data_IF_223770476150
#
_entry.id   IF_223770476150
#
_cell.length_a   1.000
_cell.length_b   1.000
_cell.length_c   1.000
_cell.angle_alpha   90.00
_cell.angle_beta   90.00
_cell.angle_gamma   90.00
#
_symmetry.space_group_name_H-M   'P 1'
#
loop_
_entity.id
_entity.type
_entity.pdbx_description
1 polymer ?
#
# COMPACT_ATOMS: atom_id res chain seq x y z
N UNK A 1 7.57 -9.75 23.07
CA UNK A 1 8.12 -9.11 21.32
C UNK A 1 7.26 -9.53 20.83
N UNK A 2 7.54 -8.16 20.14
CA UNK A 2 6.10 -7.84 18.84
C UNK A 2 7.17 -8.90 17.55
N UNK A 3 6.26 -9.78 17.38
CA UNK A 3 6.89 -10.52 15.75
C UNK A 3 6.85 -9.69 14.91
N UNK A 4 8.22 -9.22 13.99
CA UNK A 4 7.74 -8.69 12.32
C UNK A 4 6.73 -9.71 11.90
N UNK A 5 5.17 -9.37 11.50
CA UNK A 5 4.47 -10.26 10.44
C UNK A 5 5.42 -10.44 9.53
N UNK A 6 5.56 -11.58 9.42
CA UNK A 6 5.93 -12.32 8.16
C UNK A 6 5.76 -11.38 6.85
N UNK A 7 6.88 -11.31 5.83
CA UNK A 7 6.27 -10.99 4.70
C UNK A 7 5.13 -11.57 3.73
N UNK A 8 4.92 -13.10 4.46
CA UNK A 8 3.62 -13.62 3.75
C UNK A 8 2.33 -13.20 4.12
N UNK A 9 2.52 -12.77 5.61
CA UNK A 9 0.90 -12.36 6.30
C UNK A 9 0.88 -10.85 5.73
N UNK A 10 1.55 -9.94 5.49
CA UNK A 10 1.66 -8.79 4.86
C UNK A 10 1.23 -9.04 3.39
N UNK A 11 1.19 -10.09 2.98
CA UNK A 11 1.03 -10.36 1.37
C UNK A 11 -0.40 -10.77 1.60
N UNK A 12 -1.18 -11.12 2.90
CA UNK A 12 -2.73 -11.44 2.89
C UNK A 12 -3.73 -10.47 3.09
N UNK A 13 -3.62 -9.03 3.07
CA UNK A 13 -4.05 -8.02 3.28
C UNK A 13 -3.93 -7.44 2.08
N UNK A 14 -5.62 -7.16 1.18
CA UNK A 14 -5.85 -6.27 0.17
C UNK A 14 -5.29 -5.05 0.37
N UNK A 15 -5.05 -4.20 1.22
CA UNK A 15 -4.92 -2.91 1.21
C UNK A 15 -3.19 -2.44 1.99
N UNK A 16 -2.59 -2.42 1.27
CA UNK A 16 -1.50 -1.74 1.51
C UNK A 16 -1.16 -0.35 1.45
N UNK A 17 -0.24 0.51 2.26
CA UNK A 17 0.31 1.75 1.31
C UNK A 17 1.93 1.78 1.53
N UNK A 18 2.29 2.55 0.80
CA UNK A 18 3.67 2.45 0.64
C UNK A 18 3.86 4.37 1.00
N UNK A 19 4.67 4.27 2.52
CA UNK A 19 5.25 5.53 3.14
C UNK A 19 6.50 6.12 2.23
N UNK A 20 7.06 7.19 1.64
CA UNK A 20 8.41 7.77 1.64
C UNK A 20 8.43 8.99 2.12
N UNK A 21 9.84 8.63 2.35
CA UNK A 21 10.34 9.99 3.82
C UNK A 21 9.43 11.36 3.33
N UNK A 22 9.68 11.43 2.01
CA UNK A 22 8.89 13.10 1.25
C UNK A 22 7.81 13.15 1.19
N UNK A 23 6.95 12.17 0.49
CA UNK A 23 5.61 11.91 -0.02
C UNK A 23 4.24 11.70 0.77
N UNK A 24 2.86 12.15 0.32
CA UNK A 24 1.73 11.19 0.62
C UNK A 24 1.75 9.82 0.26
N UNK A 25 1.68 8.46 1.06
CA UNK A 25 1.93 7.19 1.01
C UNK A 25 0.73 7.22 -0.11
N UNK A 26 1.41 6.17 -0.92
CA UNK A 26 0.58 5.69 -1.93
C UNK A 26 0.16 4.44 -1.92
N UNK A 27 -1.09 4.23 -2.60
CA UNK A 27 -2.11 3.78 -2.72
C UNK A 27 -1.04 1.81 -3.14
N UNK A 28 -1.03 1.10 -2.37
CA UNK A 28 0.32 -0.14 -3.38
C UNK A 28 -0.59 -1.27 -2.87
N UNK A 29 0.09 -2.35 -3.85
CA UNK A 29 -0.51 -4.27 -3.96
C UNK A 29 0.29 -5.26 -4.05
N UNK A 30 0.24 -5.48 -3.13
CA UNK A 30 1.38 -6.60 -2.72
C UNK A 30 0.97 -7.66 -3.25
N UNK A 31 2.04 -9.31 -3.93
CA UNK A 31 1.91 -10.11 -4.24
C UNK A 31 2.83 -11.01 -4.03
N UNK A 32 2.95 -12.24 -3.55
CA UNK A 32 3.87 -13.35 -2.89
C UNK A 32 4.08 -13.67 -4.47
N UNK A 33 5.31 -14.05 -4.91
CA UNK A 33 6.30 -15.11 -6.01
C UNK A 33 7.22 -15.57 -5.85
N UNK A 34 6.81 -16.81 -5.32
CA UNK A 34 8.36 -17.65 -5.02
C UNK A 34 8.87 -17.08 -3.86
N UNK A 35 9.48 -16.73 -3.17
CA UNK A 35 9.72 -16.79 -1.51
C UNK A 35 9.77 -15.02 -1.35
N UNK A 36 9.67 -14.25 -2.16
CA UNK A 36 9.88 -12.31 -2.50
C UNK A 36 8.54 -12.13 -2.19
N UNK A 37 8.43 -11.25 -1.64
CA UNK A 37 7.01 -10.10 -1.45
C UNK A 37 7.59 -8.73 -2.82
N UNK A 38 6.04 -8.67 -3.58
CA UNK A 38 6.95 -7.62 -4.15
C UNK A 38 5.24 -6.64 -4.31
N UNK A 39 5.56 -5.31 -4.71
CA UNK A 39 4.68 -4.31 -4.68
C UNK A 39 4.62 -3.71 -6.25
N UNK A 40 3.12 -3.01 -6.37
CA UNK A 40 2.97 -2.32 -7.58
C UNK A 40 2.18 -0.93 -6.80
N UNK A 41 2.35 0.10 -7.24
CA UNK A 41 1.28 1.04 -7.28
C UNK A 41 0.36 0.90 -9.02
N UNK A 42 -0.79 1.57 -8.68
CA UNK A 42 -1.57 2.01 -9.74
C UNK A 42 -0.67 2.34 -10.92
N UNK A 43 -1.28 2.58 -12.29
CA UNK A 43 -0.89 3.95 -13.38
C UNK A 43 -1.00 5.56 -12.50
N UNK A 44 -0.22 6.30 -13.09
CA UNK A 44 -0.54 7.40 -12.44
C UNK A 44 -0.41 8.04 -11.19
N UNK A 45 0.28 7.12 -10.29
CA UNK A 45 0.33 6.62 -8.73
C UNK A 45 1.58 7.76 -8.92
N UNK A 46 2.07 8.05 -7.53
CA UNK A 46 2.96 8.66 -7.37
C UNK A 46 4.40 8.64 -7.33
N UNK A 47 5.25 8.88 -8.24
CA UNK A 47 6.92 8.12 -8.09
C UNK A 47 7.30 7.51 -6.99
N UNK A 48 7.86 7.00 -6.70
CA UNK A 48 8.24 6.00 -5.32
C UNK A 48 9.62 5.34 -6.12
N UNK A 49 10.82 6.51 -5.69
CA UNK A 49 12.13 6.06 -5.98
C UNK A 49 12.74 4.65 -4.81
N UNK A 50 13.35 3.89 -5.80
CA UNK A 50 14.14 3.05 -4.68
C UNK A 50 14.85 3.51 -3.69
N UNK A 51 14.74 2.45 -2.92
CA UNK A 51 15.36 2.83 -1.69
C UNK A 51 14.30 2.59 -0.29
N UNK A 52 14.55 2.94 0.55
CA UNK A 52 13.90 3.13 1.84
C UNK A 52 12.70 3.11 1.72
N UNK A 53 11.68 2.93 2.68
CA UNK A 53 10.43 3.22 2.99
C UNK A 53 9.57 2.17 3.86
N UNK A 54 8.52 2.99 3.92
CA UNK A 54 7.59 2.13 4.94
C UNK A 54 6.19 1.38 4.67
N UNK A 55 6.09 0.23 4.27
CA UNK A 55 4.81 -0.44 4.15
C UNK A 55 3.80 -0.13 5.88
N UNK A 56 2.40 0.28 5.51
CA UNK A 56 1.21 0.58 6.03
C UNK A 56 0.23 -0.71 5.97
N UNK A 57 0.12 -1.45 6.67
CA UNK A 57 -0.79 -2.81 6.52
C UNK A 57 -1.24 -3.11 7.34
N UNK A 58 -2.64 -2.97 7.60
CA UNK A 58 -3.57 -3.40 8.78
C UNK A 58 -3.51 -2.50 9.94
N UNK A 59 -3.12 -0.82 10.00
CA UNK A 59 -2.49 0.00 10.83
C UNK A 59 -1.33 0.01 11.54
N UNK A 60 -0.46 -1.01 10.79
CA UNK A 60 0.95 -1.52 11.28
C UNK A 60 2.12 -0.85 10.61
N UNK A 61 3.35 -0.03 10.70
CA UNK A 61 4.21 0.25 9.67
C UNK A 61 5.45 -0.59 9.72
N UNK A 62 5.80 -1.16 8.84
CA UNK A 62 7.01 -1.63 8.33
C UNK A 62 8.04 -1.40 7.48
N UNK A 63 9.21 -1.56 7.98
CA UNK A 63 10.12 -1.09 7.60
C UNK A 63 10.36 -1.93 6.51
N UNK A 64 10.35 -1.10 5.16
CA UNK A 64 11.12 -2.28 4.16
C UNK A 64 12.41 -1.13 2.89
N UNK A 65 12.66 -2.18 2.23
CA UNK A 65 13.53 -1.59 1.37
C UNK A 65 12.73 -2.10 -0.23
N UNK A 66 13.21 -0.85 -0.94
CA UNK A 66 12.27 -1.27 -2.83
C UNK A 66 13.86 -1.68 -3.49
N UNK A 67 13.91 -2.55 -3.96
CA UNK A 67 14.57 -2.80 -4.90
C UNK A 67 14.16 -3.07 -6.26
N UNK A 68 14.91 -2.88 -7.38
CA UNK A 68 14.39 -2.86 -9.16
C UNK A 68 13.86 -4.44 -9.30
N UNK A 69 13.23 -4.33 -9.85
CA UNK A 69 12.63 -5.61 -10.26
C UNK A 69 13.68 -5.77 -12.08
N UNK A 70 13.64 -7.04 -12.13
CA UNK A 70 14.17 -7.33 -13.89
C UNK A 70 12.62 -7.36 -14.69
N UNK A 71 12.97 -7.19 -15.70
CA UNK A 71 11.63 -6.96 -16.85
C UNK A 71 11.25 -8.37 -16.70
N UNK A 72 11.72 -9.48 -16.72
CA UNK A 72 11.59 -10.67 -17.30
C UNK A 72 10.54 -11.43 -15.99
N UNK A 73 10.45 -10.50 -14.43
CA UNK A 73 9.70 -10.88 -13.93
C UNK A 73 7.92 -10.83 -13.91
N UNK A 74 7.81 -9.74 -14.22
CA UNK A 74 6.55 -8.96 -14.57
C UNK A 74 5.23 -9.81 -15.28
N UNK A 75 5.77 -10.82 -16.29
CA UNK A 75 4.35 -11.30 -16.62
C UNK A 75 4.10 -12.58 -15.39
N UNK A 76 4.72 -13.31 -14.85
CA UNK A 76 4.69 -13.96 -13.64
C UNK A 76 3.92 -13.06 -12.88
N UNK A 77 4.58 -12.01 -12.12
CA UNK A 77 4.07 -11.39 -11.53
C UNK A 77 2.21 -10.61 -11.69
N UNK A 78 2.34 -10.28 -13.16
CA UNK A 78 0.46 -10.26 -13.80
C UNK A 78 0.05 -11.44 -13.38
N UNK A 79 0.26 -12.33 -13.61
CA UNK A 79 -0.37 -13.61 -13.58
C UNK A 79 -0.73 -13.92 -11.88
N UNK A 80 0.17 -13.44 -10.87
CA UNK A 80 0.07 -13.75 -9.56
C UNK A 80 -0.95 -12.24 -9.16
N UNK A 81 -1.24 -11.22 -9.87
CA UNK A 81 -2.06 -10.29 -9.97
C UNK A 81 -3.57 -10.76 -9.85
N UNK A 82 -3.60 -11.10 -10.81
CA UNK A 82 -4.82 -11.45 -11.49
C UNK A 82 -5.45 -12.79 -10.70
N UNK A 83 -4.74 -13.79 -10.49
CA UNK A 83 -5.20 -14.70 -9.57
C UNK A 83 -5.33 -13.72 -8.04
N UNK A 84 -5.10 -13.50 -7.40
CA UNK A 84 -5.18 -12.44 -6.21
C UNK A 84 -6.61 -11.32 -6.24
N UNK A 85 -6.63 -10.64 -7.17
CA UNK A 85 -7.17 -10.09 -7.05
C UNK A 85 -8.55 -10.18 -8.47
N UNK A 86 -8.53 -10.83 -9.65
CA UNK A 86 -9.32 -11.04 -10.43
C UNK A 86 -10.33 -11.28 -10.14
N UNK A 87 -10.92 -12.24 -9.44
CA UNK A 87 -11.93 -12.36 -8.51
C UNK A 87 -12.67 -11.38 -8.11
N UNK A 88 -12.39 -10.50 -7.38
CA UNK A 88 -13.00 -9.28 -6.28
C UNK A 88 -12.79 -8.28 -6.82
N UNK A 89 -12.14 -7.90 -7.41
CA UNK A 89 -11.61 -6.54 -8.56
C UNK A 89 -10.81 -6.52 -9.66
N UNK A 90 -12.24 -6.93 -10.52
CA UNK A 90 -11.09 -7.44 -11.97
C UNK A 90 -10.58 -6.08 -12.36
N UNK A 91 -11.33 -4.52 -12.59
CA UNK A 91 -11.06 -3.76 -12.80
C UNK A 91 -9.24 -3.20 -12.34
N UNK A 92 -9.70 -3.10 -11.14
CA UNK A 92 -7.63 -2.93 -10.42
C UNK A 92 -6.98 -4.26 -10.88
N UNK A 93 -7.14 -5.43 -11.38
CA UNK A 93 -6.23 -6.49 -11.60
C UNK A 93 -5.86 -5.77 -12.92
N UNK A 94 -6.95 -5.46 -13.81
CA UNK A 94 -6.36 -5.31 -14.96
C UNK A 94 -5.54 -4.14 -15.47
N UNK A 95 -6.06 -2.91 -14.24
CA UNK A 95 -5.35 -1.60 -14.56
C UNK A 95 -3.68 -2.23 -14.02
N UNK A 96 -3.56 -3.20 -13.09
CA UNK A 96 -2.02 -3.55 -12.03
C UNK A 96 -1.50 -4.14 -13.30
N UNK A 97 -1.79 -4.86 -14.14
CA UNK A 97 -1.40 -5.78 -15.30
C UNK A 97 -1.36 -4.50 -16.33
N UNK A 98 -0.81 -3.53 -16.23
CA UNK A 98 -0.83 -2.78 -17.59
C UNK A 98 1.02 -2.40 -17.85
N UNK A 99 1.21 -1.65 -18.58
CA UNK A 99 2.66 -1.13 -19.10
C UNK A 99 2.94 -0.21 -18.17
N UNK A 100 2.54 0.65 -17.55
CA UNK A 100 2.27 2.20 -16.41
C UNK A 100 2.44 1.20 -15.33
N UNK A 101 1.91 0.35 -14.84
CA UNK A 101 2.44 -0.19 -13.72
C UNK A 101 3.18 -1.42 -13.73
N UNK A 102 3.69 -1.68 -14.74
CA UNK A 102 4.90 -2.62 -14.48
C UNK A 102 5.73 -1.80 -14.14
N UNK A 103 6.23 -0.88 -14.76
CA UNK A 103 6.91 0.67 -14.31
C UNK A 103 6.97 0.69 -12.88
N UNK A 104 6.09 0.28 -11.88
CA UNK A 104 6.03 1.27 -10.62
C UNK A 104 6.40 -0.08 -9.48
N UNK A 105 6.66 -1.28 -10.54
CA UNK A 105 7.15 -2.52 -9.55
C UNK A 105 8.21 -2.63 -8.42
N UNK A 106 8.17 -2.89 -7.88
CA UNK A 106 9.90 -2.47 -7.02
C UNK A 106 9.55 -4.68 -5.99
N UNK A 107 10.84 -5.02 -5.54
CA UNK A 107 10.66 -6.11 -4.60
C UNK A 107 10.58 -5.54 -3.09
N UNK A 108 9.86 -6.24 -2.39
CA UNK A 108 10.35 -5.22 -0.74
C UNK A 108 11.49 -6.52 -0.13
N UNK A 109 12.31 -6.14 0.43
CA UNK A 109 13.15 -6.60 1.17
C UNK A 109 12.76 -6.01 2.71
N UNK A 110 12.79 -7.17 4.08
CA UNK A 110 12.68 -6.37 5.08
C UNK A 110 13.86 -6.04 5.61
N UNK A 111 13.44 -4.76 6.50
CA UNK A 111 15.06 -4.02 6.75
C UNK A 111 14.64 -3.72 8.42
N UNK A 112 15.35 -4.19 9.11
CA UNK A 112 15.58 -4.21 10.63
C UNK A 112 15.79 -2.66 10.77
N UNK A 113 15.39 -1.78 11.91
CA UNK A 113 15.44 -0.74 12.03
C UNK A 113 16.36 -0.82 13.16
N UNK A 114 17.23 0.71 12.92
CA UNK A 114 17.96 0.91 14.29
C UNK A 114 17.20 1.35 14.98
N UNK A 115 17.57 1.27 16.21
CA UNK A 115 16.98 2.05 17.21
C UNK A 115 16.74 3.69 17.42
N UNK A 116 17.55 4.36 16.39
CA UNK A 116 16.87 5.48 16.55
C UNK A 116 16.29 6.12 15.33
N UNK A 117 15.84 4.75 14.36
CA UNK A 117 14.82 4.73 13.74
C UNK A 117 13.32 4.39 13.96
N UNK A 118 13.82 3.53 14.70
CA UNK A 118 12.51 3.06 15.76
C UNK A 118 11.79 4.45 16.64
N UNK A 119 12.71 4.94 17.15
CA UNK A 119 12.14 6.14 18.30
C UNK A 119 11.69 7.24 16.84
N UNK A 120 12.16 7.58 16.07
CA UNK A 120 11.53 8.15 14.81
C UNK A 120 10.47 7.84 14.39
N UNK A 121 9.93 6.17 14.04
CA UNK A 121 9.42 5.74 13.41
C UNK A 121 7.99 5.97 14.57
N UNK A 122 8.24 5.95 15.94
CA UNK A 122 6.94 6.25 17.09
C UNK A 122 6.56 7.65 16.89
N UNK A 123 7.14 8.51 16.81
CA UNK A 123 7.37 10.16 16.81
C UNK A 123 6.14 10.65 15.95
N UNK A 124 6.32 9.70 14.64
CA UNK A 124 5.73 9.92 13.01
C UNK A 124 4.51 9.31 13.61
N UNK A 125 4.42 8.35 14.06
CA UNK A 125 3.03 7.65 14.32
C UNK A 125 2.18 8.24 15.22
N UNK A 126 2.46 8.94 16.26
CA UNK A 126 1.85 9.39 17.30
C UNK A 126 1.47 10.99 16.63
N UNK A 127 2.68 11.59 15.81
CA UNK A 127 1.72 12.81 14.82
C UNK A 127 1.30 12.46 13.85
N UNK A 128 0.60 11.39 13.00
CA UNK A 128 -0.56 11.11 12.48
C UNK A 128 -1.59 10.68 13.11
N UNK A 129 -1.54 10.12 14.39
CA UNK A 129 -2.84 9.68 15.56
C UNK A 129 -3.64 10.90 15.57
N UNK A 130 -2.97 11.97 15.82
CA UNK A 130 -2.66 13.93 16.44
C UNK A 130 -3.37 14.51 15.09
N UNK A 131 -2.98 14.37 13.79
CA UNK A 131 -3.55 14.08 12.46
C UNK A 131 -4.66 13.99 11.92
N UNK A 132 -4.97 12.42 12.18
CA UNK A 132 -6.32 11.89 11.85
C UNK A 132 -7.46 12.16 13.03
N UNK A 133 -6.82 12.78 14.27
CA UNK A 133 -7.53 13.06 15.44
C UNK A 133 -8.90 14.28 15.32
N UNK A 134 -8.08 15.32 14.42
CA UNK A 134 -8.81 16.69 13.59
C UNK A 134 -9.98 16.70 12.76
N UNK A 135 -9.68 15.53 12.40
CA UNK A 135 -11.28 15.67 10.98
C UNK A 135 -12.37 15.28 11.38
N UNK A 136 -12.61 15.51 12.60
CA UNK A 136 -13.92 15.40 13.07
C UNK A 136 -15.06 16.96 13.66
N UNK A 137 -15.63 16.82 13.15
CA UNK A 137 -16.78 17.38 12.93
C UNK A 137 -16.90 18.74 12.51
N UNK A 138 -17.50 18.80 11.12
CA UNK A 138 -18.36 19.85 10.45
C UNK A 138 -19.52 19.47 9.36
N UNK A 139 -20.21 18.35 10.00
CA UNK A 139 -21.59 18.26 9.20
C UNK A 139 -22.85 18.34 9.82
N UNK A 140 -23.06 19.68 9.57
CA UNK A 140 -24.34 20.52 9.82
C UNK A 140 -25.16 20.00 8.35
N UNK A 141 -26.19 18.81 8.97
CA UNK A 141 -27.49 18.54 8.15
C UNK A 141 -28.27 19.65 7.87
N UNK A 142 -28.16 20.44 6.87
CA UNK A 142 -29.30 20.85 5.67
C UNK A 142 -29.72 19.54 5.64
N UNK A 143 -31.30 19.56 6.08
CA UNK A 143 -31.73 18.29 5.28
C UNK A 143 -32.97 18.94 4.31
N UNK A 144 -32.60 18.63 3.27
CA UNK A 144 -33.33 18.74 2.10
C UNK A 144 -34.08 16.92 1.57
N UNK A 145 -35.17 17.33 1.89
CA UNK A 145 -35.94 16.35 1.62
C UNK A 145 -36.51 16.03 0.52
N UNK A 146 -36.13 14.79 -0.40
CA UNK A 146 -36.66 14.28 -1.40
C UNK A 146 -38.12 13.65 -1.63
N UNK A 147 -39.04 13.81 -2.26
CA UNK A 147 -40.40 13.82 -1.95
C UNK A 147 -40.07 12.33 -3.28
N UNK A 148 -40.59 11.10 -2.64
CA UNK A 148 -40.69 10.05 -3.87
C UNK A 148 -42.22 10.38 -4.64
N UNK A 149 -41.93 9.95 -5.92
CA UNK A 149 -42.97 10.04 -6.94
C UNK A 149 -43.09 8.35 -6.90
N UNK A 150 -44.02 8.14 -6.85
CA UNK A 150 -45.01 6.94 -7.40
C UNK A 150 -46.36 6.80 -6.98
N UNK A 151 -47.72 7.08 -7.87
CA UNK A 151 -48.61 6.43 -7.48
C UNK A 151 -49.49 7.29 -8.59
#
# INVERSE_FOLDING_TARGET
MTAIPSLRDLASTPTARLLTDDGPGVAAWTVVHGRDLYVRSMPGGAPVAHGRARLLVGGAQHPVTLAEVAPEVHGPLDAAFRAKYGRRAPEKARALTSDAAAATTFRLDARRLTWAERVAAARVAVRDRRRFAGAGRTGRATGDEVPCVAC
#
